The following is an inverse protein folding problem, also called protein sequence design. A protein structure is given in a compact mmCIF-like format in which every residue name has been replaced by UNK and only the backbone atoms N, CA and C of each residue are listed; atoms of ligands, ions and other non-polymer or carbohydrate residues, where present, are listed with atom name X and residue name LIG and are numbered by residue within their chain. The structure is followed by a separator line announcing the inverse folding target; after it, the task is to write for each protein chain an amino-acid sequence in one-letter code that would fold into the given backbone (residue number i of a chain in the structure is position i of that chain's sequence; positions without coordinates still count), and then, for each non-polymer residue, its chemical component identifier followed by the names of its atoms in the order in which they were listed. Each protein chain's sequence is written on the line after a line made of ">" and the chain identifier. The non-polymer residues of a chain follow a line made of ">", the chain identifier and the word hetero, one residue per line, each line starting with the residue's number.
data_IF_040247137098
#
_entry.id   IF_040247137098
#
_cell.length_a   1.000
_cell.length_b   1.000
_cell.length_c   1.000
_cell.angle_alpha   90.00
_cell.angle_beta   90.00
_cell.angle_gamma   90.00
#
_symmetry.space_group_name_H-M   'P 1'
#
loop_
_entity.id
_entity.type
_entity.pdbx_description
1 polymer ?
#
# COMPACT_ATOMS: atom_id res chain seq x y z
N UNK A 1 19.27 12.63 1.19
CA UNK A 1 18.54 11.33 1.14
C UNK A 1 17.21 11.96 0.09
N UNK A 2 17.67 10.23 -0.63
CA UNK A 2 16.62 10.34 -1.52
C UNK A 2 15.36 9.43 -1.02
N UNK A 3 14.48 9.54 -1.85
CA UNK A 3 13.18 8.22 -1.20
C UNK A 3 13.41 7.09 -2.00
N UNK A 4 14.23 6.66 -2.95
CA UNK A 4 15.14 5.21 -3.52
C UNK A 4 15.60 4.72 -2.34
N UNK A 5 16.83 5.29 -1.18
CA UNK A 5 16.95 4.52 -0.69
C UNK A 5 15.90 3.95 0.83
N UNK A 6 15.03 4.68 0.83
CA UNK A 6 14.02 4.61 1.97
C UNK A 6 12.85 3.72 1.26
N UNK A 7 12.60 3.02 0.00
CA UNK A 7 11.66 2.09 -0.27
C UNK A 7 11.23 1.60 0.41
N UNK A 8 12.30 0.77 0.95
CA UNK A 8 11.62 -0.67 2.14
C UNK A 8 11.88 -0.25 3.48
N UNK A 9 12.05 1.19 3.54
CA UNK A 9 11.91 1.74 4.72
C UNK A 9 10.35 2.02 5.47
N UNK A 10 10.63 1.56 7.15
CA UNK A 10 9.26 1.37 7.53
C UNK A 10 8.57 2.47 7.70
N UNK A 11 9.33 3.58 7.44
CA UNK A 11 8.23 5.46 6.86
C UNK A 11 7.74 4.97 5.24
N UNK A 12 8.32 4.63 4.15
CA UNK A 12 7.40 4.07 3.45
C UNK A 12 6.42 3.41 3.35
N UNK A 13 6.90 2.23 3.99
CA UNK A 13 5.60 1.55 4.27
C UNK A 13 4.39 1.53 4.69
N UNK A 14 4.94 2.19 6.30
CA UNK A 14 3.58 2.95 6.80
C UNK A 14 2.86 3.91 5.88
N UNK A 15 3.73 4.48 5.38
CA UNK A 15 2.92 5.63 4.40
C UNK A 15 1.74 5.46 3.57
N UNK A 16 2.54 4.59 2.67
CA UNK A 16 1.99 3.59 1.68
C UNK A 16 0.74 2.80 2.43
N UNK A 17 0.52 2.49 3.53
CA UNK A 17 0.03 0.97 4.31
C UNK A 17 -1.19 1.80 4.63
N UNK A 18 -0.88 3.22 5.24
CA UNK A 18 -2.22 4.56 5.48
C UNK A 18 -2.83 4.98 4.40
N UNK A 19 -2.30 4.91 3.25
CA UNK A 19 -3.28 5.30 2.30
C UNK A 19 -4.06 3.90 1.73
N UNK A 20 -3.68 3.41 1.45
CA UNK A 20 -4.65 2.03 1.32
C UNK A 20 -5.51 1.75 2.68
N UNK A 21 -5.71 1.73 3.64
CA UNK A 21 -6.26 1.68 4.51
C UNK A 21 -7.28 2.55 4.74
N UNK A 22 -7.04 3.80 4.54
CA UNK A 22 -7.83 5.16 3.74
C UNK A 22 -8.43 4.69 2.64
N UNK A 23 -8.27 4.17 1.48
CA UNK A 23 -8.75 4.05 0.26
C UNK A 23 -10.01 3.10 0.50
N UNK A 24 -9.80 1.94 1.28
CA UNK A 24 -10.53 0.85 1.43
C UNK A 24 -11.73 1.64 2.11
N UNK A 25 -11.20 2.39 3.36
CA UNK A 25 -12.63 2.49 4.57
C UNK A 25 -13.38 3.57 3.58
N UNK A 26 -12.92 4.90 2.70
CA UNK A 26 -13.62 5.48 2.11
C UNK A 26 -14.55 4.58 1.30
N UNK A 27 -14.36 3.59 0.70
CA UNK A 27 -15.09 3.03 0.24
C UNK A 27 -16.29 1.86 0.06
N UNK A 28 -15.89 1.83 1.95
CA UNK A 28 -16.70 1.15 2.85
C UNK A 28 -16.58 -0.89 2.21
N UNK A 29 -15.22 -0.87 2.37
CA UNK A 29 -15.02 -2.16 1.64
C UNK A 29 -14.33 -2.98 3.01
N UNK A 30 -14.41 -4.23 2.99
CA UNK A 30 -14.07 -5.21 4.39
C UNK A 30 -12.82 -5.49 3.48
N UNK A 31 -11.45 -6.05 4.51
CA UNK A 31 -10.35 -6.19 4.21
C UNK A 31 -10.71 -7.87 3.43
N UNK A 32 -11.59 -8.78 3.42
CA UNK A 32 -11.73 -9.80 2.85
C UNK A 32 -11.99 -9.62 1.33
N UNK A 33 -12.34 -8.59 1.07
CA UNK A 33 -13.25 -8.28 -0.12
C UNK A 33 -11.69 -7.95 -1.23
N UNK A 34 -11.60 -7.14 -0.71
CA UNK A 34 -9.89 -6.34 -1.09
C UNK A 34 -9.25 -7.62 -1.20
N UNK A 35 -8.30 -8.21 -0.31
CA UNK A 35 -7.91 -9.42 -0.57
C UNK A 35 -8.16 -10.15 -1.69
N UNK A 36 -9.41 -10.59 -1.53
CA UNK A 36 -9.89 -11.51 -2.96
C UNK A 36 -9.70 -11.05 -4.18
N UNK A 37 -9.90 -9.55 -4.00
CA UNK A 37 -9.54 -8.94 -5.53
C UNK A 37 -8.78 -9.16 -6.07
N UNK A 38 -7.50 -8.85 -5.18
CA UNK A 38 -5.98 -8.96 -5.92
C UNK A 38 -5.92 -9.91 -5.54
N UNK A 39 -6.22 -11.13 -5.08
CA UNK A 39 -5.31 -12.05 -4.96
C UNK A 39 -4.51 -12.41 -3.83
N UNK A 40 -4.96 -11.96 -2.85
CA UNK A 40 -4.07 -11.89 -1.54
C UNK A 40 -4.86 -12.46 -0.72
N UNK A 41 -3.83 -12.77 0.59
CA UNK A 41 -4.80 -13.41 2.24
C UNK A 41 -5.39 -11.87 2.79
N UNK A 42 -6.04 -12.12 3.83
CA UNK A 42 -6.81 -10.92 4.17
C UNK A 42 -5.50 -10.33 5.40
N UNK A 43 -5.08 -11.21 5.64
CA UNK A 43 -3.71 -11.04 6.80
C UNK A 43 -2.82 -10.27 5.90
N UNK A 44 -2.17 -10.74 4.91
CA UNK A 44 -1.35 -10.03 4.27
C UNK A 44 -1.87 -8.59 3.94
N UNK A 45 -3.22 -8.37 3.50
CA UNK A 45 -3.38 -7.08 3.24
C UNK A 45 -3.36 -6.01 4.32
N UNK A 46 -3.77 -6.95 5.58
CA UNK A 46 -3.66 -6.41 6.94
C UNK A 46 -2.39 -5.99 7.48
N UNK A 47 -1.69 -6.77 6.77
CA UNK A 47 0.34 -6.34 7.58
C UNK A 47 0.63 -4.96 6.93
N UNK A 48 0.21 -5.05 5.11
CA UNK A 48 0.34 -4.08 4.47
C UNK A 48 -0.14 -2.56 4.53
N UNK A 49 -1.38 -3.21 5.41
CA UNK A 49 -2.03 -1.52 5.44
C UNK A 49 -1.33 -0.98 7.01
N UNK A 50 -1.20 -2.30 7.92
CA UNK A 50 -0.62 -1.36 9.09
C UNK A 50 1.12 -1.75 8.98
N UNK A 51 1.79 -1.35 7.97
CA UNK A 51 3.20 -0.68 7.43
C UNK A 51 4.08 -1.68 7.27
N UNK A 52 3.77 -3.36 7.80
CA UNK A 52 4.50 -4.50 8.25
C UNK A 52 5.30 -5.22 7.26
N UNK A 53 4.76 -5.00 6.19
CA UNK A 53 5.17 -5.97 4.93
C UNK A 53 4.49 -4.39 3.90
N UNK A 54 5.81 -4.89 3.10
CA UNK A 54 5.60 -4.22 1.40
C UNK A 54 5.74 -5.18 0.92
N UNK A 55 4.95 -5.82 -0.48
CA UNK A 55 5.54 -6.55 -1.54
C UNK A 55 5.28 -5.58 -2.97
N UNK A 56 6.14 -5.71 -3.71
CA UNK A 56 6.24 -4.79 -5.15
C UNK A 56 4.71 -5.71 -6.07
N UNK A 57 4.47 -6.61 -5.86
CA UNK A 57 3.39 -7.45 -6.77
C UNK A 57 2.29 -6.63 -6.24
N UNK A 58 2.22 -6.68 -5.23
CA UNK A 58 0.54 -6.70 -4.04
C UNK A 58 0.34 -5.22 -4.08
N UNK A 59 1.37 -4.47 -3.97
CA UNK A 59 1.16 -2.99 -3.93
C UNK A 59 0.88 -2.55 -5.42
N UNK A 60 1.27 -2.82 -6.64
CA UNK A 60 0.64 -3.03 -7.89
C UNK A 60 -0.45 -3.13 -8.34
N UNK A 61 -1.14 -4.24 -7.36
CA UNK A 61 -2.20 -4.85 -7.58
C UNK A 61 -3.51 -4.34 -7.01
N UNK A 62 -3.27 -3.44 -6.15
CA UNK A 62 -3.74 -2.62 -5.51
C UNK A 62 -3.91 -1.24 -5.58
N UNK A 63 -2.73 -1.04 -5.84
CA UNK A 63 -3.04 0.64 -6.89
C UNK A 63 -3.62 0.43 -8.49
N UNK A 64 -3.52 -0.56 -8.54
CA UNK A 64 -4.64 -1.17 -9.96
C UNK A 64 -6.32 -1.26 -9.35
N UNK A 65 -6.47 -1.77 -8.54
CA UNK A 65 -7.80 -1.82 -8.02
C UNK A 65 -8.43 -0.62 -7.38
N UNK A 66 -7.96 0.37 -6.70
CA UNK A 66 -8.07 1.50 -6.65
C UNK A 66 -7.99 2.58 -7.65
N UNK A 67 -7.97 2.04 -8.66
CA UNK A 67 -7.36 3.19 -9.77
C UNK A 67 -6.21 4.23 -9.43
N UNK A 68 -5.02 4.32 -8.98
CA UNK A 68 -4.25 4.76 -8.42
C UNK A 68 -3.25 4.99 -8.51
N UNK A 69 -2.17 5.63 -8.72
CA UNK A 69 -0.85 5.68 -8.80
C UNK A 69 0.36 6.38 -8.30
N UNK A 70 1.01 5.99 -7.60
CA UNK A 70 1.98 6.42 -7.12
C UNK A 70 3.22 7.32 -7.94
N UNK A 71 3.36 8.87 -7.08
CA UNK A 71 4.19 9.37 -7.50
C UNK A 71 5.35 9.87 -6.33
N UNK A 72 6.61 9.54 -7.35
CA UNK A 72 7.90 9.90 -6.31
C UNK A 72 8.41 10.90 -6.98
N UNK A 73 8.98 11.94 -5.66
CA UNK A 73 9.31 13.43 -5.80
C UNK A 73 10.50 13.24 -5.07
N UNK A 74 11.83 13.68 -5.64
CA UNK A 74 12.80 13.83 -5.13
C UNK A 74 12.93 15.40 -4.58
N UNK A 75 12.95 15.18 -3.35
CA UNK A 75 13.09 16.69 -3.20
C UNK A 75 14.26 17.24 -2.09
N UNK A 76 15.03 18.64 -2.23
CA UNK A 76 16.08 18.99 -1.55
C UNK A 76 15.71 18.93 0.01
N UNK A 77 16.45 18.30 0.83
CA UNK A 77 16.30 18.18 1.90
C UNK A 77 16.83 19.46 3.30
#
# INVERSE_FOLDING_TARGET
>A
MTLIQNIKSKTFRKAIGIEFARLRRERNQEIEKVAAAVGAYPETVDRLELGYYTAYGLTARLLKYYNKDIKIELVDW
#
